data_IF_302144687123
#
_entry.id   IF_302144687123
#
_cell.length_a   1.000
_cell.length_b   1.000
_cell.length_c   1.000
_cell.angle_alpha   90.00
_cell.angle_beta   90.00
_cell.angle_gamma   90.00
#
_symmetry.space_group_name_H-M   'P 1'
#
loop_
_entity.id
_entity.type
_entity.pdbx_description
1 polymer ?
#
# COMPACT_ATOMS: atom_id res chain seq x y z
N UNK A 1 -17.58 -0.63 2.21
CA UNK A 1 -16.88 -0.56 2.45
C UNK A 1 -15.56 0.15 1.84
N UNK A 2 -14.61 1.30 2.26
CA UNK A 2 -14.15 1.97 1.34
C UNK A 2 -12.35 0.84 1.37
N UNK A 3 -11.81 -0.13 0.74
CA UNK A 3 -11.07 -0.78 1.32
C UNK A 3 -9.37 0.16 0.47
N UNK A 4 -8.75 0.60 1.58
CA UNK A 4 -7.60 1.65 1.45
C UNK A 4 -6.22 0.80 1.57
N UNK A 5 -6.55 -0.53 2.41
CA UNK A 5 -5.15 -0.94 1.74
C UNK A 5 -5.60 -3.14 2.34
N UNK A 6 -4.62 -3.78 1.47
CA UNK A 6 -4.72 -5.57 1.67
C UNK A 6 -4.20 -6.00 2.36
N UNK A 7 -3.90 -6.59 3.57
CA UNK A 7 -2.99 -7.13 4.08
C UNK A 7 -2.66 -8.93 4.30
N UNK A 8 -2.12 -9.21 3.52
CA UNK A 8 -1.82 -10.77 3.15
C UNK A 8 -0.74 -11.14 4.35
N UNK A 9 -0.97 -12.12 5.42
CA UNK A 9 0.13 -12.80 6.54
C UNK A 9 1.02 -13.90 5.40
N UNK A 10 2.24 -13.67 5.22
CA UNK A 10 3.25 -15.20 5.01
C UNK A 10 3.62 -15.61 5.99
N UNK A 11 4.59 -16.75 5.78
CA UNK A 11 5.00 -17.61 6.58
C UNK A 11 5.89 -16.31 7.63
N UNK A 12 6.97 -15.39 6.43
CA UNK A 12 8.45 -14.55 6.80
C UNK A 12 8.13 -13.21 6.25
N UNK A 13 6.72 -12.91 6.18
CA UNK A 13 6.92 -11.84 5.74
C UNK A 13 4.97 -11.25 5.52
N UNK A 14 4.94 -10.15 5.75
CA UNK A 14 3.73 -9.49 5.30
C UNK A 14 3.56 -9.08 3.81
N UNK A 15 2.74 -9.25 2.85
CA UNK A 15 2.02 -8.59 1.45
C UNK A 15 0.80 -7.82 2.03
N UNK A 16 1.53 -6.22 1.51
CA UNK A 16 0.70 -5.19 2.01
C UNK A 16 0.36 -4.73 0.60
N UNK A 17 -0.89 -4.51 0.15
CA UNK A 17 -0.90 -3.75 -1.18
C UNK A 17 -2.13 -2.37 -0.59
N UNK A 18 -1.41 -1.13 -1.12
CA UNK A 18 -1.52 0.31 -0.43
C UNK A 18 -2.34 0.64 -2.01
N UNK A 19 -3.34 1.15 -1.78
CA UNK A 19 -4.52 2.17 -2.50
C UNK A 19 -4.01 3.34 -2.61
N UNK A 20 -3.64 4.14 -3.53
CA UNK A 20 -2.87 5.67 -3.66
C UNK A 20 -3.74 6.48 -4.84
N UNK A 21 -4.21 7.71 -4.94
CA UNK A 21 -4.32 8.13 -5.86
C UNK A 21 -3.92 8.75 -6.79
N UNK A 22 -2.02 8.63 -6.45
CA UNK A 22 -0.87 8.82 -7.61
C UNK A 22 -0.52 7.46 -7.14
N UNK A 23 0.74 7.60 -8.65
CA UNK A 23 1.81 6.61 -8.59
C UNK A 23 2.79 7.24 -7.82
N UNK A 24 3.26 6.32 -7.44
CA UNK A 24 4.92 6.88 -6.33
C UNK A 24 5.66 5.42 -6.95
N UNK A 25 7.16 5.96 -7.07
CA UNK A 25 8.03 5.04 -7.21
C UNK A 25 8.95 5.27 -6.53
N UNK A 26 9.05 4.03 -5.74
CA UNK A 26 9.37 3.88 -4.34
C UNK A 26 9.69 2.39 -4.41
N UNK A 27 11.35 1.96 -4.26
CA UNK A 27 12.12 0.57 -4.18
C UNK A 27 10.87 -0.26 -3.63
N UNK A 28 10.78 0.47 -2.39
CA UNK A 28 9.62 -0.87 -1.27
C UNK A 28 8.52 -1.48 -2.09
N UNK A 29 7.96 -0.96 -3.02
CA UNK A 29 7.19 -1.70 -4.37
C UNK A 29 7.13 -2.41 -5.24
N UNK A 30 7.23 -3.75 -4.91
CA UNK A 30 7.77 -4.26 -6.15
C UNK A 30 6.42 -4.35 -7.31
N UNK A 31 5.40 -4.01 -6.86
CA UNK A 31 4.98 -4.08 -7.97
C UNK A 31 3.52 -2.77 -7.90
N UNK A 32 3.47 -2.25 -8.73
CA UNK A 32 2.54 -0.95 -9.07
C UNK A 32 1.64 -1.55 -10.05
N UNK A 33 0.23 -1.25 -9.92
CA UNK A 33 -1.38 -1.72 -10.18
C UNK A 33 -2.00 -0.70 -10.85
N UNK A 34 -2.48 -0.28 -11.79
CA UNK A 34 -3.39 0.75 -12.24
C UNK A 34 -4.45 0.10 -11.84
N UNK A 35 -5.21 0.58 -11.49
CA UNK A 35 -7.05 0.39 -10.95
C UNK A 35 -8.15 1.24 -11.60
N UNK A 36 -8.92 1.02 -11.42
CA UNK A 36 -10.35 1.86 -11.33
C UNK A 36 -10.57 3.14 -11.18
N UNK A 37 -11.00 3.96 -11.45
CA UNK A 37 -11.17 5.48 -10.98
C UNK A 37 -9.90 6.26 -10.82
N UNK A 38 -8.89 6.00 -11.36
CA UNK A 38 -7.84 6.42 -10.86
C UNK A 38 -7.11 5.70 -9.39
N UNK A 39 -7.55 4.53 -9.27
CA UNK A 39 -6.53 3.96 -7.66
C UNK A 39 -5.49 3.63 -8.26
N UNK A 40 -4.67 3.48 -7.60
CA UNK A 40 -3.08 2.85 -7.90
C UNK A 40 -2.81 2.18 -6.58
N UNK A 41 -2.47 0.71 -7.30
CA UNK A 41 -2.20 -0.32 -6.29
C UNK A 41 -0.96 -0.92 -5.50
N UNK A 42 -0.14 -0.10 -4.75
CA UNK A 42 1.44 -0.12 -4.75
C UNK A 42 1.30 -1.63 -3.89
N UNK A 43 2.46 -2.27 -4.22
CA UNK A 43 2.33 -3.48 -3.73
C UNK A 43 3.61 -3.78 -3.02
N UNK A 44 4.01 -3.87 -1.42
CA UNK A 44 5.37 -4.22 -1.02
C UNK A 44 5.06 -5.42 -0.39
N UNK A 45 6.70 -6.42 -0.07
CA UNK A 45 6.86 -7.29 0.81
C UNK A 45 7.68 -6.85 2.08
N UNK A 46 7.05 -6.82 3.33
CA UNK A 46 7.39 -6.10 4.05
C UNK A 46 8.10 -7.56 5.28
N UNK A 47 9.16 -7.76 5.28
CA UNK A 47 10.03 -8.48 6.18
C UNK A 47 10.85 -8.10 7.61
N UNK A 48 10.76 -6.60 7.58
CA UNK A 48 11.32 -5.83 8.63
C UNK A 48 10.59 -4.81 9.27
N UNK A 49 11.01 -4.60 10.66
CA UNK A 49 9.98 -3.20 11.08
C UNK A 49 10.64 -1.56 10.13
N UNK A 50 12.05 -2.36 9.58
CA UNK A 50 12.33 -1.04 8.92
C UNK A 50 11.22 -0.56 7.51
N UNK A 51 11.59 -1.80 7.44
CA UNK A 51 10.63 -1.67 5.59
C UNK A 51 9.40 -1.81 6.16
N UNK A 52 8.62 -1.63 7.18
CA UNK A 52 7.35 -1.33 7.88
C UNK A 52 7.19 0.36 7.81
N UNK A 53 8.23 0.94 8.55
CA UNK A 53 8.32 2.18 8.33
C UNK A 53 8.31 3.03 7.26
N UNK A 54 9.28 2.08 6.41
CA UNK A 54 8.98 2.61 4.74
C UNK A 54 7.24 2.77 4.38
N UNK A 55 6.54 1.99 4.95
CA UNK A 55 5.47 1.89 3.73
C UNK A 55 4.22 3.01 4.81
N UNK A 56 4.48 2.64 6.43
CA UNK A 56 3.53 3.63 7.01
C UNK A 56 3.28 5.03 6.43
N UNK A 57 3.58 5.81 6.03
CA UNK A 57 3.67 7.16 5.60
C UNK A 57 2.60 7.12 4.17
N UNK A 58 2.48 6.00 3.40
CA UNK A 58 1.80 5.86 1.80
C UNK A 58 0.67 5.01 3.35
N UNK A 59 0.18 4.51 3.73
CA UNK A 59 -0.61 3.57 4.48
C UNK A 59 -1.42 5.23 5.28
N UNK A 60 -0.90 5.91 5.57
CA UNK A 60 -1.73 6.81 6.13
C UNK A 60 -2.14 7.59 4.89
N UNK A 61 -1.46 8.00 3.95
CA UNK A 61 -2.32 8.27 3.16
C UNK A 61 -3.56 7.80 2.34
N UNK A 62 -3.60 7.05 1.84
CA UNK A 62 -4.45 5.72 1.75
C UNK A 62 -5.68 5.77 2.93
N UNK A 63 -5.15 5.43 4.38
CA UNK A 63 -6.65 6.16 4.89
C UNK A 63 -7.15 7.30 4.78
N UNK A 64 -6.73 8.44 5.24
CA UNK A 64 -6.65 9.72 4.82
C UNK A 64 -7.46 9.74 3.58
N UNK A 65 -7.44 9.67 2.47
CA UNK A 65 -7.98 9.34 1.56
C UNK A 65 -9.52 8.76 1.33
N UNK A 66 -9.22 7.21 1.83
CA UNK A 66 -10.18 6.71 1.98
C UNK A 66 -11.75 7.08 3.24
N UNK A 67 -11.21 8.18 3.95
CA UNK A 67 -12.24 9.34 4.87
C UNK A 67 -13.17 10.07 3.85
N UNK A 68 -12.00 10.40 3.41
CA UNK A 68 -12.86 11.58 1.74
C UNK A 68 -13.47 11.51 0.97
N UNK A 69 -13.45 10.49 0.61
CA UNK A 69 -14.44 10.02 -1.12
C UNK A 69 -16.07 9.77 -1.00
#
# INVERSE_FOLDING_TARGET
TRIFADLVMMKDALRLAVHLKRKVKEPIFFKIVQGDRGRVSHVARIGTEEELKLVLPYLMEAYRTSLEE
#
